data_IF_665142203869
#
_entry.id   IF_665142203869
#
_cell.length_a   1.000
_cell.length_b   1.000
_cell.length_c   1.000
_cell.angle_alpha   90.00
_cell.angle_beta   90.00
_cell.angle_gamma   90.00
#
_symmetry.space_group_name_H-M   'P 1'
#
loop_
_entity.id
_entity.type
_entity.pdbx_description
1 polymer ?
#
# COMPACT_ATOMS: atom_id res chain seq x y z
N UNK A 1 26.27 -12.45 13.35
CA UNK A 1 24.78 -13.04 12.24
C UNK A 1 23.74 -11.72 12.51
N UNK A 2 23.24 -10.94 11.64
CA UNK A 2 22.62 -9.98 11.14
C UNK A 2 21.23 -10.34 11.57
N UNK A 3 20.83 -10.16 12.69
CA UNK A 3 19.27 -9.92 12.79
C UNK A 3 18.56 -8.85 11.52
N UNK A 4 17.67 -10.56 10.88
CA UNK A 4 16.47 -10.00 9.86
C UNK A 4 15.53 -8.91 10.66
N UNK A 5 15.73 -8.15 10.57
CA UNK A 5 14.51 -6.71 11.33
C UNK A 5 13.32 -6.89 10.19
N UNK A 6 12.78 -8.18 10.75
CA UNK A 6 11.37 -7.97 9.96
C UNK A 6 10.48 -7.33 10.17
N UNK A 7 9.73 -6.11 9.35
CA UNK A 7 8.87 -5.59 9.63
C UNK A 7 7.54 -5.94 10.53
N UNK A 8 7.00 -5.30 11.80
CA UNK A 8 5.79 -6.36 12.34
C UNK A 8 4.33 -6.92 11.75
N UNK A 9 4.45 -7.97 11.87
CA UNK A 9 3.00 -8.52 11.38
C UNK A 9 2.02 -8.03 11.56
N UNK A 10 1.30 -7.42 10.77
CA UNK A 10 -0.21 -7.01 11.06
C UNK A 10 -0.21 -5.48 12.09
N UNK A 11 -0.23 -4.34 11.83
CA UNK A 11 -0.35 -3.24 12.50
C UNK A 11 -1.78 -3.11 12.21
N UNK A 12 -2.78 -2.43 13.26
CA UNK A 12 -3.84 -2.17 13.16
C UNK A 12 -4.18 -0.94 12.18
N UNK A 13 -5.02 -0.78 11.04
CA UNK A 13 -5.30 0.21 10.46
C UNK A 13 -4.99 1.80 10.41
N UNK A 14 -5.91 2.19 11.83
CA UNK A 14 -5.49 3.27 12.20
C UNK A 14 -4.09 3.64 13.02
N UNK A 15 -2.98 3.14 12.68
CA UNK A 15 -1.83 3.56 12.72
C UNK A 15 -0.49 3.75 11.89
N UNK A 16 -1.48 4.12 10.52
CA UNK A 16 -0.54 3.88 9.47
C UNK A 16 -0.06 5.23 8.66
N UNK A 17 1.16 5.89 8.31
CA UNK A 17 1.29 7.26 7.92
C UNK A 17 0.99 7.12 6.85
N UNK A 18 1.51 5.86 5.55
CA UNK A 18 1.50 5.77 4.53
C UNK A 18 0.80 5.16 3.92
N UNK A 19 0.16 5.59 2.96
CA UNK A 19 -0.79 4.50 1.76
C UNK A 19 0.19 4.04 0.48
N UNK A 20 0.53 3.39 -0.20
CA UNK A 20 1.15 2.36 -1.35
C UNK A 20 -0.20 2.50 -2.35
N UNK A 21 -0.59 3.11 -3.46
CA UNK A 21 -1.21 2.27 -4.27
C UNK A 21 -0.25 2.19 -5.81
N UNK A 22 -0.55 1.10 -6.28
CA UNK A 22 0.36 0.31 -7.13
C UNK A 22 -0.01 -0.59 -7.91
N UNK A 23 0.11 -1.21 -9.18
CA UNK A 23 -0.19 -2.18 -10.09
C UNK A 23 0.68 -3.41 -9.60
N UNK A 24 -0.03 -4.22 -8.65
CA UNK A 24 0.90 -5.69 -8.17
C UNK A 24 1.83 -6.31 -9.12
N UNK A 25 0.96 -6.14 -10.32
CA UNK A 25 1.34 -6.87 -11.47
C UNK A 25 2.70 -6.54 -12.00
N UNK A 26 3.03 -4.65 -11.73
CA UNK A 26 3.86 -4.33 -12.60
C UNK A 26 5.14 -4.11 -11.29
N UNK A 27 5.36 -4.13 -10.30
CA UNK A 27 5.75 -3.54 -9.14
C UNK A 27 5.92 -3.89 -8.04
N UNK A 28 4.89 -4.85 -7.51
CA UNK A 28 5.37 -5.83 -6.32
C UNK A 28 6.44 -6.65 -5.98
N UNK A 29 6.71 -7.39 -6.47
CA UNK A 29 8.43 -7.94 -6.52
C UNK A 29 9.73 -7.25 -6.37
N UNK A 30 9.47 -5.87 -7.18
CA UNK A 30 10.51 -5.08 -7.22
C UNK A 30 10.52 -3.33 -7.49
N UNK A 31 9.79 -2.37 -7.37
CA UNK A 31 9.72 -1.64 -6.91
C UNK A 31 9.20 -0.85 -5.78
N UNK A 32 8.08 -1.80 -5.72
CA UNK A 32 7.38 -1.34 -4.51
C UNK A 32 7.85 -2.49 -3.10
N UNK A 33 8.24 -3.34 -3.19
CA UNK A 33 8.96 -4.29 -2.24
C UNK A 33 10.31 -3.58 -1.67
N UNK A 34 11.16 -3.37 -2.53
CA UNK A 34 12.16 -2.30 -2.22
C UNK A 34 11.70 -1.13 -0.96
N UNK A 35 10.86 -0.26 -1.83
CA UNK A 35 10.04 1.11 -1.36
C UNK A 35 9.54 0.86 0.10
N UNK A 36 8.53 -0.31 0.49
CA UNK A 36 8.41 -0.76 1.68
C UNK A 36 9.20 -0.82 2.26
N UNK A 37 10.17 -2.03 2.23
CA UNK A 37 11.52 -2.13 3.04
C UNK A 37 12.09 -0.88 3.27
N UNK A 38 12.35 0.03 2.97
CA UNK A 38 13.07 1.38 3.26
C UNK A 38 12.14 1.67 4.14
N UNK A 39 10.73 2.20 4.13
CA UNK A 39 10.08 2.86 5.09
C UNK A 39 10.03 2.14 6.27
N UNK A 40 9.88 1.08 6.16
CA UNK A 40 9.89 0.05 7.67
C UNK A 40 10.92 0.01 8.13
N UNK A 41 12.08 0.46 7.67
CA UNK A 41 13.26 0.57 8.15
C UNK A 41 13.39 1.94 9.05
N UNK A 42 13.00 2.75 8.24
CA UNK A 42 12.88 3.72 9.13
C UNK A 42 11.67 4.84 9.71
N UNK A 43 11.19 3.26 10.04
CA UNK A 43 9.94 2.99 11.03
C UNK A 43 8.79 3.85 10.60
N UNK A 44 8.72 4.29 9.47
CA UNK A 44 7.53 4.72 8.68
C UNK A 44 5.96 3.70 8.88
N UNK A 45 5.31 3.78 9.48
CA UNK A 45 4.18 2.75 9.49
C UNK A 45 3.26 2.70 7.53
N UNK A 46 3.71 1.64 7.54
CA UNK A 46 3.23 1.80 5.76
C UNK A 46 2.11 0.40 5.64
N UNK A 47 1.58 1.23 4.79
CA UNK A 47 0.28 0.07 4.52
C UNK A 47 0.12 0.09 2.88
N UNK A 48 -0.10 -0.93 2.38
CA UNK A 48 -0.18 -1.74 0.94
C UNK A 48 -1.46 -2.29 0.98
N UNK A 49 -2.23 -1.85 -0.50
CA UNK A 49 -2.95 -2.49 -0.68
C UNK A 49 -3.11 -3.99 -1.13
N UNK A 50 -2.42 -5.15 -1.16
CA UNK A 50 -2.09 -6.51 -1.02
C UNK A 50 -2.86 -6.75 0.41
N UNK A 51 -2.85 -6.41 1.11
CA UNK A 51 -2.77 -6.68 2.54
C UNK A 51 -4.70 -6.75 2.94
N UNK A 52 -5.33 -6.16 2.02
CA UNK A 52 -6.76 -5.60 1.99
C UNK A 52 -7.36 -7.13 1.46
N UNK A 53 -8.25 -8.18 2.16
CA UNK A 53 -9.38 -9.28 1.37
C UNK A 53 -9.65 -8.36 0.02
N UNK A 54 -9.49 -9.44 -1.01
CA UNK A 54 -9.62 -9.89 -2.55
C UNK A 54 -11.09 -9.63 -2.41
N UNK A 55 -11.84 -8.35 -2.60
CA UNK A 55 -13.36 -8.99 -2.78
C UNK A 55 -13.95 -8.07 -3.64
N UNK A 56 -15.05 -8.59 -5.13
CA UNK A 56 -14.83 -7.24 -6.01
C UNK A 56 -15.47 -6.07 -5.77
N UNK A 57 -15.45 -5.29 -4.65
CA UNK A 57 -15.34 -4.00 -4.22
C UNK A 57 -14.17 -3.58 -3.36
N UNK A 58 -14.01 -2.31 -3.59
CA UNK A 58 -13.27 -1.54 -2.69
C UNK A 58 -13.51 -1.79 -1.56
N UNK A 59 -12.42 -2.74 -0.62
CA UNK A 59 -12.68 -2.93 0.50
C UNK A 59 -13.15 -1.68 1.50
N UNK A 60 -14.00 -1.95 2.24
CA UNK A 60 -14.70 -0.73 3.45
C UNK A 60 -13.26 -0.38 3.92
N UNK A 61 -12.72 -1.19 4.25
CA UNK A 61 -10.90 -0.80 5.30
C UNK A 61 -9.88 -0.30 4.61
N UNK A 62 -10.08 0.12 3.22
CA UNK A 62 -9.69 0.68 1.86
C UNK A 62 -10.04 2.02 2.33
N UNK A 63 -11.06 2.58 2.42
CA UNK A 63 -11.57 4.09 2.46
C UNK A 63 -11.59 4.56 3.63
N UNK A 64 -12.15 3.41 5.00
CA UNK A 64 -11.44 3.91 6.31
C UNK A 64 -10.12 4.16 6.29
N UNK A 65 -8.83 3.64 5.80
CA UNK A 65 -7.42 3.80 5.97
C UNK A 65 -6.86 5.13 5.16
N UNK A 66 -7.39 5.15 4.00
CA UNK A 66 -7.14 6.54 3.34
C UNK A 66 -7.72 7.95 3.84
N UNK A 67 -9.12 7.75 4.93
CA UNK A 67 -9.54 8.49 5.30
C UNK A 67 -8.65 9.29 6.72
N UNK A 68 -7.61 8.27 6.82
CA UNK A 68 -6.85 8.17 8.49
C UNK A 68 -5.54 8.23 8.07
N UNK A 69 -5.16 8.16 6.77
CA UNK A 69 -3.80 8.03 6.04
C UNK A 69 -3.20 9.77 6.30
N UNK A 70 -2.06 9.77 7.01
CA UNK A 70 -1.35 11.02 6.83
C UNK A 70 -0.88 11.55 5.49
N UNK A 71 -0.52 10.73 4.16
CA UNK A 71 -0.02 9.98 2.85
C UNK A 71 0.06 9.31 2.03
N UNK A 72 -0.52 9.07 1.25
CA UNK A 72 -0.70 8.61 0.22
C UNK A 72 0.20 9.00 -0.98
N UNK A 73 0.90 7.66 -1.80
CA UNK A 73 1.91 7.64 -2.78
C UNK A 73 1.41 6.67 -3.60
N UNK A 74 1.59 7.30 -4.69
CA UNK A 74 0.51 6.28 -6.26
C UNK A 74 1.75 6.33 -6.73
N UNK A 75 2.16 4.74 -7.49
CA UNK A 75 3.36 4.06 -8.24
C UNK A 75 2.73 4.27 -9.69
N UNK A 76 2.80 5.61 -10.01
CA UNK A 76 2.46 5.01 -11.97
C UNK A 76 3.47 4.01 -12.37
N UNK A 77 2.22 2.99 -13.33
CA UNK A 77 3.06 1.99 -14.26
C UNK A 77 2.51 1.60 -15.05
N UNK A 78 3.36 0.67 -16.35
CA UNK A 78 2.99 0.74 -17.59
C UNK A 78 1.16 0.29 -17.74
N UNK A 79 0.85 -0.21 -16.57
CA UNK A 79 -0.61 -0.86 -16.90
C UNK A 79 -1.01 -0.69 -15.31
N UNK A 80 -0.66 0.43 -14.67
CA UNK A 80 -1.60 1.12 -14.01
C UNK A 80 -3.60 1.62 -13.97
N UNK A 81 -3.25 2.05 -15.09
CA UNK A 81 -4.51 2.56 -15.55
C UNK A 81 -5.30 1.17 -16.42
N UNK A 82 -4.65 0.28 -16.46
CA UNK A 82 -5.54 -0.74 -16.84
C UNK A 82 -6.40 -1.96 -15.59
N UNK A 83 -6.17 -1.30 -14.64
CA UNK A 83 -6.31 -1.58 -13.82
C UNK A 83 -7.74 -0.74 -13.16
N UNK A 84 -9.02 -1.21 -12.89
CA UNK A 84 -10.37 -0.92 -12.36
C UNK A 84 -9.80 -0.19 -10.74
N UNK A 85 -9.49 -1.18 -10.39
CA UNK A 85 -9.03 -0.70 -8.81
C UNK A 85 -7.80 -0.03 -8.65
N UNK A 86 -6.97 0.16 -9.38
CA UNK A 86 -6.23 1.29 -9.35
C UNK A 86 -6.79 2.64 -9.43
N UNK A 87 -7.62 2.69 -10.09
CA UNK A 87 -8.36 3.48 -10.70
C UNK A 87 -9.41 4.63 -9.97
N UNK A 88 -9.69 3.76 -9.13
CA UNK A 88 -11.10 3.55 -8.34
C UNK A 88 -10.51 3.86 -6.81
N UNK A 89 -9.36 3.36 -6.39
CA UNK A 89 -8.26 3.28 -5.55
C UNK A 89 -7.84 5.16 -5.67
N UNK A 90 -7.73 5.55 -6.88
CA UNK A 90 -6.93 6.72 -7.54
C UNK A 90 -7.84 7.69 -7.38
N UNK A 91 -9.53 7.24 -7.42
CA UNK A 91 -10.22 8.70 -7.17
C UNK A 91 -10.65 9.16 -5.98
N UNK A 92 -10.40 7.61 -4.91
CA UNK A 92 -10.32 7.78 -3.38
C UNK A 92 -9.67 8.31 -2.46
N UNK A 93 -8.38 8.74 -3.70
CA UNK A 93 -7.62 9.34 -2.75
C UNK A 93 -7.10 11.00 -3.14
N UNK A 94 -7.97 11.19 -4.24
CA UNK A 94 -8.00 12.56 -4.83
C UNK A 94 -9.46 13.73 -3.84
#
# INVERSE_FOLDING_TARGET
MAAASSCPAIIPWEKHDVFLSFRGEDTRDTFTSHLYEALCQKKIQTCIDYKLERGDEIAPALLEAVSELKLSVIIFSKNYASSTWCLDELVHIL
#
